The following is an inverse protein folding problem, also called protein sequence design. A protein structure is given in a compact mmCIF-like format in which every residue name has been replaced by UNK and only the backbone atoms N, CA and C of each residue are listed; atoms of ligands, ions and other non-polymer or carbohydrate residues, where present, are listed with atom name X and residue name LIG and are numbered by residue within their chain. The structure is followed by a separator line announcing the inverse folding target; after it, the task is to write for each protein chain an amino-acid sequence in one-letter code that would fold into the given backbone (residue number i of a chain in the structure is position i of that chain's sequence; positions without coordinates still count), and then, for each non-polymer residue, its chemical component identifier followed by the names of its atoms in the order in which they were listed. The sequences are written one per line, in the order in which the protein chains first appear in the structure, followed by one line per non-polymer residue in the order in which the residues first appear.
data_IF_930581043573
#
_entry.id   IF_930581043573
#
_cell.length_a   1.000
_cell.length_b   1.000
_cell.length_c   1.000
_cell.angle_alpha   90.00
_cell.angle_beta   90.00
_cell.angle_gamma   90.00
#
_symmetry.space_group_name_H-M   'P 1'
#
loop_
_entity.id
_entity.type
_entity.pdbx_description
1 polymer ?
#
# COMPACT_ATOMS: atom_id res chain seq x y z
N UNK A 1 -6.02 18.98 -22.85
CA UNK A 1 -5.55 19.57 -21.48
C UNK A 1 -6.74 19.98 -20.80
N UNK A 2 -6.58 20.04 -19.51
CA UNK A 2 -7.44 21.03 -18.33
C UNK A 2 -7.28 22.16 -18.61
N UNK A 3 -8.01 23.04 -18.04
CA UNK A 3 -7.63 24.18 -17.73
C UNK A 3 -6.67 24.20 -16.42
N UNK A 4 -6.34 25.72 -16.23
CA UNK A 4 -5.28 25.50 -15.23
C UNK A 4 -6.53 25.72 -13.81
N UNK A 5 -7.49 26.69 -14.06
CA UNK A 5 -8.27 27.03 -12.49
C UNK A 5 -9.29 25.85 -12.94
N UNK A 6 -9.40 24.48 -13.19
CA UNK A 6 -10.39 23.83 -13.33
C UNK A 6 -10.87 23.41 -12.34
N UNK A 7 -12.37 23.09 -11.48
CA UNK A 7 -12.19 22.69 -10.17
C UNK A 7 -11.84 21.20 -9.86
N UNK A 8 -11.35 21.08 -9.08
CA UNK A 8 -10.81 19.22 -8.46
C UNK A 8 -12.34 18.94 -8.20
N UNK A 9 -12.08 17.32 -7.75
CA UNK A 9 -13.11 16.74 -8.24
C UNK A 9 -13.26 15.52 -9.59
N UNK A 10 -14.43 14.80 -9.05
CA UNK A 10 -14.75 13.36 -9.83
C UNK A 10 -15.58 13.68 -10.70
N UNK A 11 -15.01 13.88 -12.22
CA UNK A 11 -15.85 13.83 -13.58
C UNK A 11 -16.24 13.26 -13.77
N UNK A 12 -16.96 13.36 -14.96
CA UNK A 12 -17.70 12.22 -15.84
C UNK A 12 -17.04 12.68 -17.56
N UNK A 13 -16.54 12.77 -18.40
CA UNK A 13 -16.45 12.74 -19.82
C UNK A 13 -17.45 11.67 -19.88
N UNK A 14 -18.25 12.30 -21.36
CA UNK A 14 -19.44 11.87 -22.27
C UNK A 14 -18.98 11.75 -23.56
N UNK A 15 -18.89 10.92 -24.22
CA UNK A 15 -18.69 11.28 -25.73
C UNK A 15 -20.38 10.60 -26.56
N UNK A 16 -20.49 11.02 -27.05
CA UNK A 16 -21.84 10.37 -27.94
C UNK A 16 -21.10 9.70 -29.88
N UNK A 17 -21.50 8.77 -29.94
CA UNK A 17 -21.25 8.96 -31.58
C UNK A 17 -22.04 7.75 -32.22
N UNK A 18 -22.98 8.00 -33.29
CA UNK A 18 -24.12 6.97 -33.92
C UNK A 18 -24.71 6.89 -32.93
N UNK A 19 -25.46 7.69 -31.77
CA UNK A 19 -26.54 6.91 -30.98
C UNK A 19 -25.71 5.89 -29.71
N UNK A 20 -24.66 5.68 -29.61
CA UNK A 20 -24.03 5.36 -28.77
C UNK A 20 -23.29 6.23 -27.65
N UNK A 21 -23.19 6.14 -26.29
CA UNK A 21 -22.45 6.89 -25.65
C UNK A 21 -21.63 6.14 -24.76
N UNK A 22 -20.65 6.95 -24.72
CA UNK A 22 -19.46 6.17 -23.85
C UNK A 22 -19.03 7.24 -22.63
N UNK A 23 -19.03 6.81 -21.62
CA UNK A 23 -18.68 7.45 -20.37
C UNK A 23 -17.39 6.97 -19.79
N UNK A 24 -16.52 7.76 -19.30
CA UNK A 24 -15.47 7.74 -18.71
C UNK A 24 -15.13 9.01 -17.07
N UNK A 25 -15.04 8.11 -15.86
CA UNK A 25 -14.66 8.79 -14.47
C UNK A 25 -13.10 9.47 -15.05
N UNK A 26 -13.31 10.64 -15.01
CA UNK A 26 -11.64 11.33 -14.39
C UNK A 26 -11.72 12.33 -13.16
N UNK A 27 -10.95 12.01 -12.41
CA UNK A 27 -10.45 12.81 -11.40
C UNK A 27 -9.07 13.70 -11.54
N UNK A 28 -9.59 14.93 -11.31
CA UNK A 28 -9.40 16.59 -11.42
C UNK A 28 -8.48 16.50 -10.33
N UNK A 29 -7.53 16.45 -9.93
CA UNK A 29 -6.97 16.69 -8.70
C UNK A 29 -5.60 17.97 -8.66
N UNK A 30 -5.69 18.69 -7.69
CA UNK A 30 -4.99 19.86 -7.42
C UNK A 30 -3.31 18.79 -7.17
N UNK A 31 -2.60 18.59 -7.83
CA UNK A 31 -1.36 18.45 -7.33
C UNK A 31 -0.29 19.19 -6.60
N UNK A 32 -0.50 19.52 -5.34
CA UNK A 32 0.49 20.19 -4.56
C UNK A 32 1.78 19.72 -4.41
N UNK A 33 3.00 20.05 -4.92
CA UNK A 33 4.30 19.87 -4.24
C UNK A 33 4.75 19.52 -3.04
N UNK A 34 5.36 18.50 -2.68
CA UNK A 34 5.31 18.47 -1.55
C UNK A 34 6.37 19.10 -1.24
N UNK A 35 6.55 19.96 0.38
CA UNK A 35 7.58 20.69 0.65
C UNK A 35 8.40 20.04 1.90
N UNK A 36 7.86 18.83 1.96
CA UNK A 36 8.86 18.39 3.25
C UNK A 36 8.64 16.78 2.21
N UNK A 37 10.23 16.55 2.91
CA UNK A 37 11.10 15.23 2.16
C UNK A 37 10.70 14.71 4.07
N UNK A 38 10.24 13.21 3.37
CA UNK A 38 9.20 12.60 4.53
C UNK A 38 10.00 10.79 4.18
N UNK A 39 10.67 10.60 5.26
CA UNK A 39 11.18 9.22 5.44
C UNK A 39 10.41 8.10 6.63
N UNK A 40 10.21 7.10 5.91
CA UNK A 40 9.49 5.89 6.73
C UNK A 40 10.57 4.59 6.72
N UNK A 41 11.42 4.70 8.09
CA UNK A 41 11.60 3.45 7.62
C UNK A 41 11.32 2.47 9.04
N UNK A 42 10.84 1.38 8.53
CA UNK A 42 10.40 -0.12 9.21
C UNK A 42 11.84 -0.94 9.18
N UNK A 43 12.64 -0.73 8.88
CA UNK A 43 13.38 -2.04 8.75
C UNK A 43 13.71 -2.91 7.53
N UNK A 44 14.59 -3.46 7.52
CA UNK A 44 14.65 -4.54 6.07
C UNK A 44 14.04 -5.90 5.86
N UNK A 45 13.52 -6.01 4.86
CA UNK A 45 13.09 -7.31 4.83
C UNK A 45 11.27 -7.37 4.38
N UNK A 46 10.91 -8.77 4.91
CA UNK A 46 9.68 -8.74 4.84
C UNK A 46 8.60 -8.19 6.15
N UNK A 47 7.91 -7.77 6.12
CA UNK A 47 7.11 -7.17 7.25
C UNK A 47 6.24 -8.80 7.84
N UNK A 48 6.43 -8.93 9.08
CA UNK A 48 5.60 -10.07 9.49
C UNK A 48 4.25 -8.96 10.16
N UNK A 49 3.24 -9.77 10.26
CA UNK A 49 1.67 -9.12 10.26
C UNK A 49 1.06 -10.02 11.64
N UNK A 50 0.51 -9.08 12.54
CA UNK A 50 0.22 -9.38 13.77
C UNK A 50 0.95 -9.39 14.89
N UNK A 51 2.27 -8.46 14.66
CA UNK A 51 3.50 -8.59 15.55
C UNK A 51 3.95 -7.15 16.10
N UNK A 52 4.06 -6.78 16.61
CA UNK A 52 4.58 -5.87 16.93
C UNK A 52 5.83 -5.30 15.74
N UNK A 53 5.36 -3.58 15.04
CA UNK A 53 6.16 -3.21 14.41
C UNK A 53 6.76 -2.11 14.49
N UNK A 54 8.09 -1.84 14.89
CA UNK A 54 9.05 -0.42 15.38
C UNK A 54 9.61 0.05 13.89
N UNK A 55 9.34 1.10 14.22
CA UNK A 55 9.75 2.02 12.88
C UNK A 55 10.51 3.55 13.69
N UNK A 56 11.03 4.25 12.41
CA UNK A 56 11.47 5.30 12.74
C UNK A 56 10.79 6.35 11.32
N UNK A 57 10.20 7.63 11.70
CA UNK A 57 9.43 8.68 10.71
C UNK A 57 9.97 9.55 10.87
N UNK A 58 11.03 9.83 9.72
CA UNK A 58 11.59 11.68 9.78
C UNK A 58 10.87 11.89 8.52
N UNK A 59 10.79 13.60 8.78
CA UNK A 59 10.62 14.84 8.14
C UNK A 59 11.27 15.81 8.20
N UNK A 60 11.70 16.66 6.97
CA UNK A 60 12.91 17.73 6.86
C UNK A 60 12.18 19.01 5.51
N UNK A 61 11.83 19.90 5.78
CA UNK A 61 11.81 21.02 4.41
C UNK A 61 12.48 20.91 3.52
N UNK A 62 12.33 21.02 2.31
CA UNK A 62 13.30 21.02 1.05
C UNK A 62 14.24 21.84 1.43
N UNK A 63 14.04 22.73 2.39
CA UNK A 63 15.03 24.25 2.55
C UNK A 63 15.93 23.28 3.67
N UNK A 64 15.89 22.04 4.01
CA UNK A 64 16.81 21.66 4.81
C UNK A 64 16.49 21.99 6.40
N UNK A 65 15.14 22.75 7.41
CA UNK A 65 14.71 23.06 7.99
C UNK A 65 14.30 21.58 8.35
N UNK A 66 14.53 21.43 9.96
CA UNK A 66 14.20 20.60 10.74
C UNK A 66 11.83 20.67 10.69
N UNK A 67 11.34 20.05 10.58
CA UNK A 67 10.14 19.50 10.81
C UNK A 67 9.37 19.32 12.52
N UNK A 68 9.88 19.89 13.05
CA UNK A 68 9.62 19.86 14.39
C UNK A 68 8.51 20.12 14.73
N UNK A 69 7.81 19.63 15.16
CA UNK A 69 6.62 19.36 15.77
C UNK A 69 5.36 19.49 15.46
N UNK A 70 5.44 19.30 13.68
CA UNK A 70 4.67 18.82 12.75
C UNK A 70 3.82 17.70 13.24
N UNK A 71 2.45 17.63 13.07
CA UNK A 71 1.58 16.70 13.19
C UNK A 71 1.66 15.61 12.05
N UNK A 72 1.74 14.18 12.14
CA UNK A 72 1.98 13.31 10.98
C UNK A 72 1.04 12.46 11.27
N UNK A 73 0.61 11.06 10.41
CA UNK A 73 0.03 10.38 10.15
C UNK A 73 0.57 9.22 9.23
N UNK A 74 0.49 7.27 9.83
CA UNK A 74 0.47 6.47 8.89
C UNK A 74 -0.72 5.42 8.19
N UNK A 75 -1.17 5.45 7.34
CA UNK A 75 -2.69 5.11 7.32
C UNK A 75 -1.83 3.34 6.02
N UNK A 76 -1.94 2.63 6.65
CA UNK A 76 -1.52 1.25 5.31
C UNK A 76 -2.81 0.61 5.09
N UNK A 77 -2.51 0.70 3.55
CA UNK A 77 -3.58 -0.70 2.89
C UNK A 77 -2.89 -1.74 2.50
N UNK A 78 -3.53 -3.17 2.93
CA UNK A 78 -3.13 -4.18 2.79
C UNK A 78 -3.80 -5.06 1.17
N UNK A 79 -2.89 -5.22 0.66
CA UNK A 79 -3.79 -6.40 -0.59
C UNK A 79 -3.17 -7.28 -1.04
N UNK A 80 -3.82 -8.37 -1.38
CA UNK A 80 -2.95 -9.55 -1.74
C UNK A 80 -1.95 -9.28 -3.00
N UNK A 81 -1.07 -10.22 -2.43
CA UNK A 81 0.30 -10.49 -3.71
C UNK A 81 0.62 -11.74 -4.00
N UNK A 82 1.31 -11.56 -5.10
CA UNK A 82 1.51 -13.11 -5.48
C UNK A 82 2.57 -13.94 -4.49
N UNK A 83 2.77 -14.90 -3.94
CA UNK A 83 3.54 -15.94 -3.15
C UNK A 83 4.24 -16.20 -3.67
N UNK A 84 5.99 -16.18 -4.09
CA UNK A 84 6.89 -16.60 -4.44
C UNK A 84 7.93 -17.23 -4.09
N UNK A 85 8.55 -18.29 -4.09
CA UNK A 85 9.63 -18.30 -3.17
C UNK A 85 10.70 -18.84 -4.07
N UNK A 86 12.07 -18.67 -3.98
CA UNK A 86 13.16 -18.41 -4.82
C UNK A 86 13.45 -19.94 -5.47
N UNK A 87 13.31 -20.72 -4.23
CA UNK A 87 13.90 -22.66 -4.02
C UNK A 87 12.83 -22.95 -4.55
N UNK A 88 11.42 -22.65 -4.36
CA UNK A 88 10.07 -23.33 -4.83
C UNK A 88 9.58 -22.61 -5.72
N UNK A 89 9.76 -22.77 -7.06
CA UNK A 89 9.39 -22.00 -8.24
C UNK A 89 7.75 -22.88 -8.94
N UNK A 90 8.18 -24.02 -9.35
CA UNK A 90 7.09 -24.71 -9.31
C UNK A 90 5.77 -25.34 -8.33
N UNK A 91 5.99 -24.41 -7.22
CA UNK A 91 5.19 -24.80 -6.19
C UNK A 91 4.31 -23.47 -5.99
N UNK A 92 2.57 -23.60 -6.33
CA UNK A 92 1.66 -22.46 -6.21
C UNK A 92 1.25 -22.32 -4.39
N UNK A 93 1.55 -21.25 -4.03
CA UNK A 93 1.21 -20.96 -2.28
C UNK A 93 0.36 -20.36 -1.83
N UNK A 94 -0.49 -19.56 -2.79
CA UNK A 94 -1.70 -18.51 -2.84
C UNK A 94 -3.09 -19.57 -2.93
N UNK A 95 -3.74 -19.37 -1.59
CA UNK A 95 -4.95 -19.82 -1.76
C UNK A 95 -6.11 -19.15 -2.99
N UNK A 96 -6.69 -19.38 -4.10
CA UNK A 96 -7.55 -18.64 -5.27
C UNK A 96 -8.99 -18.57 -4.47
N UNK A 97 -9.16 -19.34 -3.80
CA UNK A 97 -10.61 -19.58 -3.25
C UNK A 97 -10.93 -18.20 -1.95
N UNK A 98 -9.51 -17.79 -1.48
CA UNK A 98 -9.81 -16.64 -0.55
C UNK A 98 -9.73 -15.53 -1.54
N UNK A 99 -10.72 -14.79 -0.98
CA UNK A 99 -10.99 -13.08 -1.22
C UNK A 99 -10.63 -12.54 0.10
N UNK A 100 -9.84 -11.55 -0.56
CA UNK A 100 -9.37 -10.36 0.36
C UNK A 100 -9.40 -9.16 0.03
N UNK A 101 -9.95 -8.35 1.22
CA UNK A 101 -9.87 -7.14 1.16
C UNK A 101 -9.62 -6.45 2.56
N UNK A 102 -8.41 -5.53 2.82
CA UNK A 102 -7.95 -5.19 3.89
C UNK A 102 -8.46 -3.60 3.64
N UNK A 103 -9.08 -3.55 4.95
CA UNK A 103 -9.86 -1.79 5.70
C UNK A 103 -8.56 -1.10 5.72
N UNK A 104 -8.14 0.30 5.12
CA UNK A 104 -7.48 1.16 5.82
C UNK A 104 -7.27 0.80 7.53
N UNK A 105 -5.61 0.88 7.63
CA UNK A 105 -5.56 0.76 9.03
C UNK A 105 -4.48 1.89 9.36
N UNK A 106 -4.87 2.61 10.43
CA UNK A 106 -3.78 3.60 10.77
C UNK A 106 -2.70 3.50 11.89
N UNK A 107 -1.83 3.25 11.36
CA UNK A 107 -0.24 2.87 12.17
C UNK A 107 0.27 3.75 13.20
N UNK A 108 -0.19 5.30 12.42
CA UNK A 108 0.34 5.95 13.68
C UNK A 108 -0.31 7.28 13.52
N UNK A 109 -0.29 7.85 14.53
CA UNK A 109 -0.48 9.78 14.58
C UNK A 109 0.16 10.14 15.27
N UNK A 110 0.55 11.66 15.32
CA UNK A 110 1.37 12.06 16.86
C UNK A 110 1.82 13.66 15.93
N UNK A 111 3.12 13.27 16.86
CA UNK A 111 3.70 14.66 16.89
C UNK A 111 5.20 14.20 16.29
N UNK A 112 5.93 15.17 15.26
CA UNK A 112 7.15 14.89 15.37
C UNK A 112 7.72 15.59 16.41
N UNK A 113 9.22 14.94 17.18
CA UNK A 113 10.05 16.01 18.03
C UNK A 113 10.54 17.62 17.56
N UNK A 114 11.33 17.47 18.28
CA UNK A 114 12.19 18.60 18.13
C UNK A 114 13.59 18.33 16.53
N UNK A 115 13.36 17.35 16.37
CA UNK A 115 14.51 16.71 15.56
C UNK A 115 13.91 16.73 14.27
N UNK A 116 12.62 16.72 14.06
CA UNK A 116 11.53 16.37 13.24
C UNK A 116 11.47 14.59 13.12
N UNK A 117 11.55 13.86 13.79
CA UNK A 117 11.74 12.42 13.75
C UNK A 117 10.28 12.29 14.87
N UNK A 118 9.91 10.93 14.96
CA UNK A 118 8.69 9.92 15.71
C UNK A 118 9.15 8.70 15.70
N UNK A 119 9.00 8.04 16.69
CA UNK A 119 8.80 6.64 16.85
C UNK A 119 8.08 5.64 16.20
N UNK A 120 7.93 4.92 15.48
CA UNK A 120 6.49 4.18 15.27
C UNK A 120 6.53 2.85 16.00
N UNK A 121 5.30 2.41 16.90
CA UNK A 121 5.13 1.14 17.39
C UNK A 121 3.95 1.03 17.30
N UNK A 122 3.63 0.15 16.32
CA UNK A 122 2.03 -0.23 16.47
C UNK A 122 2.11 -1.95 15.38
N UNK A 123 0.21 -2.20 15.15
CA UNK A 123 0.58 -3.52 14.83
C UNK A 123 -0.14 -3.71 13.78
N UNK A 124 0.32 -4.60 12.76
CA UNK A 124 -0.11 -4.20 11.54
C UNK A 124 -1.75 -5.42 11.48
N UNK A 125 -2.60 -5.28 12.11
CA UNK A 125 -3.47 -6.52 12.27
C UNK A 125 -4.29 -7.02 10.52
N UNK A 126 -3.64 -8.39 10.77
CA UNK A 126 -4.02 -9.05 9.39
C UNK A 126 -5.23 -10.23 9.88
N UNK A 127 -5.84 -10.31 9.34
CA UNK A 127 -7.14 -11.47 9.39
C UNK A 127 -6.04 -12.77 8.91
N UNK A 128 -6.63 -14.22 9.75
CA UNK A 128 -6.24 -15.36 9.36
C UNK A 128 -6.55 -15.82 7.96
N UNK A 129 -7.92 -15.06 7.24
CA UNK A 129 -7.93 -15.77 5.67
C UNK A 129 -7.21 -15.11 4.86
N UNK A 130 -5.89 -14.79 4.80
CA UNK A 130 -5.26 -13.87 3.71
C UNK A 130 -4.54 -15.02 2.79
N UNK A 131 -4.68 -14.62 1.68
CA UNK A 131 -4.83 -15.93 0.46
C UNK A 131 -3.26 -15.83 0.46
N UNK A 132 -2.33 -15.14 0.63
CA UNK A 132 -1.19 -16.02 0.35
C UNK A 132 -0.29 -14.43 1.15
N UNK A 133 1.19 -14.34 0.32
CA UNK A 133 2.06 -12.91 0.45
C UNK A 133 0.74 -11.80 0.42
N UNK A 134 0.91 -10.89 1.09
CA UNK A 134 0.37 -9.00 0.83
C UNK A 134 1.36 -8.49 0.85
N UNK A 135 0.92 -7.21 0.07
CA UNK A 135 1.69 -5.77 -0.10
C UNK A 135 0.83 -4.93 1.03
N UNK A 136 1.67 -4.35 1.70
CA UNK A 136 1.52 -3.17 2.13
C UNK A 136 1.41 -1.83 2.11
N UNK A 137 0.43 -0.60 1.19
CA UNK A 137 1.04 0.50 1.03
C UNK A 137 0.62 1.49 1.97
N UNK A 138 1.69 1.80 2.50
CA UNK A 138 1.93 3.00 3.50
C UNK A 138 1.81 4.01 3.07
N UNK A 139 1.18 5.06 3.32
CA UNK A 139 0.55 6.24 2.65
C UNK A 139 0.96 6.98 4.49
N UNK A 140 2.20 7.64 4.05
CA UNK A 140 2.65 8.75 5.41
C UNK A 140 2.67 10.12 5.18
N UNK A 141 1.73 10.63 5.93
CA UNK A 141 1.33 11.93 5.35
C UNK A 141 1.85 13.35 6.59
N UNK A 142 2.74 14.04 6.81
CA UNK A 142 3.05 15.21 7.42
C UNK A 142 2.51 16.33 7.28
N UNK A 143 1.72 17.16 8.06
CA UNK A 143 1.20 18.17 8.44
C UNK A 143 1.45 19.89 8.63
N UNK A 144 1.35 20.51 7.87
CA UNK A 144 2.08 21.98 7.85
C UNK A 144 0.69 22.70 8.46
N UNK A 145 1.29 23.54 9.25
CA UNK A 145 0.23 24.48 10.51
C UNK A 145 -0.64 25.24 9.75
N UNK A 146 -0.46 25.33 8.12
CA UNK A 146 -1.92 25.82 7.15
C UNK A 146 -2.95 25.12 7.09
N UNK A 147 -2.38 23.45 7.27
CA UNK A 147 -3.57 22.38 7.25
C UNK A 147 -3.18 21.99 5.55
N UNK A 148 -2.51 22.43 4.67
CA UNK A 148 -1.63 21.53 3.78
C UNK A 148 -0.66 20.60 4.57
N UNK A 149 -0.24 19.35 3.29
CA UNK A 149 0.00 17.94 4.09
C UNK A 149 1.11 17.60 2.54
N UNK A 150 2.32 16.98 3.28
CA UNK A 150 2.86 16.66 1.77
C UNK A 150 3.03 14.79 2.17
N UNK A 151 2.73 14.30 1.12
CA UNK A 151 3.00 12.28 1.40
C UNK A 151 4.00 11.89 0.92
N UNK A 152 4.42 11.08 1.74
CA UNK A 152 5.05 9.65 1.48
C UNK A 152 4.61 8.40 0.96
N UNK A 153 4.73 7.94 -0.45
CA UNK A 153 3.87 6.55 -0.22
C UNK A 153 5.21 5.46 -0.43
N UNK A 154 5.23 4.25 0.50
CA UNK A 154 6.15 3.36 0.47
C UNK A 154 5.59 1.54 0.31
N UNK A 155 5.40 0.84 -0.32
CA UNK A 155 5.10 -0.57 -0.57
C UNK A 155 6.02 -1.75 0.46
N UNK A 156 5.25 -2.24 0.99
CA UNK A 156 6.40 -3.40 1.73
C UNK A 156 5.76 -5.19 1.54
N UNK A 157 6.48 -5.77 1.08
CA UNK A 157 5.95 -7.20 1.32
C UNK A 157 5.40 -7.55 3.05
N UNK A 158 4.72 -8.09 3.20
CA UNK A 158 3.79 -8.94 4.02
C UNK A 158 3.76 -9.87 4.73
N UNK A 159 4.40 -10.73 5.55
CA UNK A 159 3.63 -12.12 5.66
C UNK A 159 2.83 -12.19 6.77
N UNK A 160 1.59 -12.40 6.45
CA UNK A 160 0.70 -13.10 7.20
C UNK A 160 0.77 -14.23 7.94
N UNK A 161 1.44 -14.70 8.08
CA UNK A 161 1.82 -16.49 8.30
C UNK A 161 3.00 -16.75 8.75
N UNK A 162 3.90 -17.00 9.67
CA UNK A 162 5.11 -17.44 9.77
C UNK A 162 5.37 -18.69 8.93
N UNK A 163 4.54 -19.61 8.12
CA UNK A 163 4.56 -21.20 7.61
C UNK A 163 3.57 -21.02 6.37
N UNK A 164 4.26 -21.15 4.83
CA UNK A 164 3.72 -21.04 3.97
C UNK A 164 3.34 -22.89 3.47
N UNK A 165 2.06 -23.35 3.15
CA UNK A 165 2.13 -24.40 2.47
C UNK A 165 2.24 -24.03 0.68
N UNK A 166 3.28 -25.33 -0.15
CA UNK A 166 2.84 -24.96 -0.96
C UNK A 166 2.94 -26.08 -1.92
N UNK A 167 1.77 -25.94 -3.01
CA UNK A 167 1.19 -27.14 -3.72
C UNK A 167 2.08 -27.05 -5.31
N UNK A 168 2.45 -28.41 -5.42
CA UNK A 168 3.16 -28.79 -7.10
C UNK A 168 2.19 -29.79 -7.27
N UNK A 169 1.57 -29.24 -8.44
CA UNK A 169 0.95 -30.35 -9.26
C UNK A 169 1.50 -31.41 -10.16
N UNK A 170 1.42 -32.45 -10.17
CA UNK A 170 2.44 -34.07 -11.10
C UNK A 170 2.21 -32.97 -12.77
N UNK A 171 3.18 -33.35 -13.57
CA UNK A 171 2.93 -32.95 -14.71
C UNK A 171 1.67 -33.83 -15.00
N UNK A 172 0.78 -33.35 -15.49
CA UNK A 172 -0.36 -33.76 -16.14
C UNK A 172 -0.63 -33.48 -17.16
N UNK A 173 -1.63 -33.69 -18.45
CA UNK A 173 -2.16 -33.07 -19.53
C UNK A 173 -2.50 -32.08 -19.41
N UNK A 174 -1.79 -30.90 -19.58
CA UNK A 174 -1.90 -29.28 -19.77
C UNK A 174 -3.12 -28.97 -20.47
N UNK A 175 -2.86 -29.52 -21.75
CA UNK A 175 -4.40 -29.60 -22.73
C UNK A 175 -5.55 -29.46 -22.59
N UNK A 176 -5.83 -30.29 -21.11
CA UNK A 176 -7.20 -30.41 -20.48
C UNK A 176 -7.33 -30.21 -18.97
N UNK A 177 -6.05 -29.65 -18.53
CA UNK A 177 -6.30 -29.34 -17.05
C UNK A 177 -6.76 -30.37 -16.17
N UNK A 178 -6.64 -32.05 -16.31
CA UNK A 178 -7.16 -32.62 -15.31
C UNK A 178 -6.20 -33.49 -15.08
N UNK A 179 -5.85 -34.17 -13.94
CA UNK A 179 -5.34 -35.07 -13.36
C UNK A 179 -5.69 -36.40 -13.48
N UNK A 180 -5.04 -37.27 -14.23
CA UNK A 180 -5.00 -38.39 -14.79
C UNK A 180 -5.12 -39.60 -13.59
N UNK A 181 -5.61 -40.34 -12.78
CA UNK A 181 -5.75 -41.03 -11.98
C UNK A 181 -5.47 -42.54 -12.91
N UNK A 182 -4.15 -43.05 -12.37
CA UNK A 182 -3.87 -44.14 -12.88
C UNK A 182 -4.77 -44.87 -12.33
#
# INVERSE_FOLDING_TARGET
TTAADAPTGTWTARAILGGTSFAKTLKIETVMPNRLKIDLDLGDGTIVGNVPLAGKLGAQWLSGATAAGLKADIEVRVTPSTTRFSRFTDYVFDDPARQFSGDPQKLFEGALDANGEARINGVLNLPSDAPGMLNASFATRVFEPGGAFSINRNTRAVAPFERFVGLRLPKGDSARDMLMTD
#
